data_IF_353383626715
#
_entry.id   IF_353383626715
#
_cell.length_a   1.000
_cell.length_b   1.000
_cell.length_c   1.000
_cell.angle_alpha   90.00
_cell.angle_beta   90.00
_cell.angle_gamma   90.00
#
_symmetry.space_group_name_H-M   'P 1'
#
loop_
_entity.id
_entity.type
_entity.pdbx_description
1 polymer ?
#
# COMPACT_ATOMS: atom_id res chain seq x y z
N UNK A 1 46.76 -109.86 -11.59
CA UNK A 1 46.13 -108.48 -12.93
C UNK A 1 45.28 -107.22 -12.01
N UNK A 2 45.35 -106.07 -11.37
CA UNK A 2 44.41 -105.79 -11.05
C UNK A 2 44.55 -104.33 -11.65
N UNK A 3 43.03 -103.63 -11.69
CA UNK A 3 42.43 -102.72 -12.32
C UNK A 3 43.42 -101.66 -11.69
N UNK A 4 43.40 -100.09 -12.30
CA UNK A 4 43.37 -98.96 -11.68
C UNK A 4 42.65 -98.34 -11.72
N UNK A 5 42.14 -97.47 -10.64
CA UNK A 5 40.80 -96.90 -10.26
C UNK A 5 40.85 -95.40 -10.78
N UNK A 6 40.19 -95.06 -11.45
CA UNK A 6 39.67 -93.80 -12.00
C UNK A 6 39.97 -92.73 -11.20
N UNK A 7 41.28 -91.84 -10.75
CA UNK A 7 40.69 -90.73 -9.85
C UNK A 7 39.54 -89.41 -10.81
N UNK A 8 38.73 -88.72 -10.72
CA UNK A 8 37.88 -87.99 -10.25
C UNK A 8 38.24 -86.68 -10.94
N UNK A 9 38.40 -86.01 -12.06
CA UNK A 9 39.22 -84.59 -12.18
C UNK A 9 38.37 -83.65 -10.66
N UNK A 10 39.33 -83.17 -9.49
CA UNK A 10 38.47 -81.88 -8.86
C UNK A 10 38.00 -81.13 -9.57
N UNK A 11 36.74 -80.33 -8.55
CA UNK A 11 36.02 -79.11 -9.28
C UNK A 11 36.94 -77.75 -8.78
N UNK A 12 37.04 -77.40 -9.50
CA UNK A 12 38.00 -75.86 -9.01
C UNK A 12 36.73 -75.10 -8.69
N UNK A 13 37.29 -74.67 -7.05
CA UNK A 13 36.70 -74.33 -5.79
C UNK A 13 36.91 -72.65 -6.57
N UNK A 14 35.93 -71.86 -6.49
CA UNK A 14 35.88 -69.96 -6.99
C UNK A 14 36.96 -69.34 -5.25
N UNK A 15 37.76 -68.53 -5.88
CA UNK A 15 38.78 -67.78 -4.73
C UNK A 15 37.30 -67.19 -3.87
N UNK A 16 37.57 -67.13 -2.51
CA UNK A 16 36.91 -66.31 -1.66
C UNK A 16 37.39 -65.08 -2.17
N UNK A 17 36.18 -64.32 -2.09
CA UNK A 17 36.87 -63.01 -2.28
C UNK A 17 36.57 -62.22 -1.56
N UNK A 18 37.79 -61.11 -0.32
CA UNK A 18 38.20 -61.00 0.64
C UNK A 18 36.65 -60.10 1.14
N UNK A 19 35.65 -60.47 2.12
CA UNK A 19 35.06 -59.91 2.82
C UNK A 19 35.77 -58.71 3.15
N UNK A 20 35.69 -57.06 2.47
CA UNK A 20 35.15 -56.22 3.12
C UNK A 20 35.12 -56.06 4.26
N UNK A 21 35.75 -55.82 5.16
CA UNK A 21 35.11 -55.52 6.90
C UNK A 21 35.29 -54.17 6.86
N UNK A 22 34.19 -53.51 6.37
CA UNK A 22 33.83 -51.99 6.97
C UNK A 22 34.34 -52.19 8.28
N UNK A 23 35.11 -50.84 8.32
CA UNK A 23 35.44 -50.33 9.88
C UNK A 23 34.75 -50.18 10.69
N UNK A 24 34.42 -50.14 11.98
CA UNK A 24 33.73 -50.38 12.91
C UNK A 24 33.17 -48.83 13.04
N UNK A 25 33.53 -47.91 12.44
CA UNK A 25 32.76 -46.37 12.60
C UNK A 25 31.98 -45.74 11.35
N UNK A 26 32.50 -46.74 9.73
CA UNK A 26 31.49 -47.27 9.05
C UNK A 26 30.03 -47.58 9.21
N UNK A 27 29.97 -48.67 10.30
CA UNK A 27 28.68 -49.35 10.72
C UNK A 27 27.92 -48.49 11.93
N UNK A 28 27.92 -47.38 11.55
CA UNK A 28 27.39 -46.61 13.15
C UNK A 28 26.30 -45.74 12.52
N UNK A 29 25.31 -45.57 13.28
CA UNK A 29 24.25 -44.48 12.98
C UNK A 29 24.71 -43.33 12.63
N UNK A 30 24.11 -42.51 11.66
CA UNK A 30 23.58 -41.20 11.81
C UNK A 30 24.10 -40.26 13.22
N UNK A 31 23.20 -40.56 13.74
CA UNK A 31 22.56 -40.58 15.42
C UNK A 31 23.72 -40.51 16.38
N UNK A 32 24.28 -42.00 15.61
CA UNK A 32 25.78 -42.36 16.89
C UNK A 32 26.78 -40.97 16.25
N UNK A 33 27.66 -41.14 14.54
CA UNK A 33 28.07 -40.05 14.40
C UNK A 33 28.09 -38.84 14.60
N UNK A 34 27.33 -37.96 14.68
CA UNK A 34 26.61 -36.75 14.33
C UNK A 34 26.13 -36.16 15.91
N UNK A 35 24.78 -37.27 16.77
CA UNK A 35 24.97 -36.57 18.10
C UNK A 35 23.95 -35.70 18.50
N UNK A 36 23.91 -34.72 18.53
CA UNK A 36 23.39 -33.28 19.46
C UNK A 36 23.17 -32.48 17.91
N UNK A 37 24.29 -32.42 16.76
CA UNK A 37 24.38 -31.94 15.61
C UNK A 37 23.44 -32.68 14.64
N UNK A 38 23.13 -33.56 14.58
CA UNK A 38 21.82 -34.23 13.80
C UNK A 38 20.53 -33.51 14.35
N UNK A 39 20.12 -33.78 15.67
CA UNK A 39 19.06 -33.16 15.66
C UNK A 39 18.53 -31.24 15.72
N UNK A 40 19.73 -30.72 15.59
CA UNK A 40 20.26 -29.21 15.53
C UNK A 40 19.99 -29.11 13.74
N UNK A 41 20.87 -29.82 12.95
CA UNK A 41 20.22 -30.30 11.57
C UNK A 41 19.11 -30.13 11.10
N UNK A 42 18.35 -31.24 11.99
CA UNK A 42 16.62 -31.60 11.48
C UNK A 42 15.92 -30.23 12.11
N UNK A 43 16.11 -29.42 13.35
CA UNK A 43 15.64 -28.77 13.96
C UNK A 43 15.70 -27.39 13.12
N UNK A 44 16.70 -27.59 12.60
CA UNK A 44 17.21 -25.67 11.55
C UNK A 44 16.61 -26.16 9.83
N UNK A 45 16.41 -27.32 9.71
CA UNK A 45 15.77 -27.66 8.20
C UNK A 45 14.13 -27.50 8.60
N UNK A 46 13.52 -28.01 9.77
CA UNK A 46 12.06 -28.11 10.41
C UNK A 46 12.10 -26.04 9.85
N UNK A 47 12.46 -25.78 10.97
CA UNK A 47 12.36 -24.34 10.71
C UNK A 47 12.92 -23.53 9.44
N UNK A 48 13.75 -23.65 9.32
CA UNK A 48 13.83 -23.16 7.36
C UNK A 48 12.62 -23.48 6.91
N UNK A 49 11.91 -24.56 6.57
CA UNK A 49 10.72 -25.41 5.76
C UNK A 49 9.65 -24.18 6.24
N UNK A 50 9.53 -24.14 7.80
CA UNK A 50 8.40 -23.29 8.50
C UNK A 50 8.18 -21.71 8.06
N UNK A 51 9.63 -21.28 7.74
CA UNK A 51 9.81 -19.90 7.49
C UNK A 51 9.53 -19.77 5.76
N UNK A 52 9.90 -20.71 5.20
CA UNK A 52 9.27 -20.88 3.50
C UNK A 52 8.01 -20.96 3.42
N UNK A 53 7.06 -22.09 3.61
CA UNK A 53 5.83 -21.91 4.33
C UNK A 53 4.91 -21.15 4.48
N UNK A 54 5.31 -20.13 5.44
CA UNK A 54 5.40 -18.92 5.99
C UNK A 54 5.29 -17.51 5.35
N UNK A 55 6.74 -17.96 4.49
CA UNK A 55 6.57 -16.76 3.59
C UNK A 55 5.83 -16.63 1.82
N UNK A 56 5.53 -18.40 2.08
CA UNK A 56 5.02 -18.54 0.20
C UNK A 56 3.14 -18.03 0.93
N UNK A 57 3.02 -18.44 2.26
CA UNK A 57 1.62 -18.09 2.50
C UNK A 57 1.53 -16.61 2.65
N UNK A 58 2.21 -15.94 2.53
CA UNK A 58 2.30 -14.21 3.14
C UNK A 58 2.41 -13.71 1.72
N UNK A 59 2.78 -14.04 0.49
CA UNK A 59 3.23 -13.81 -0.49
C UNK A 59 1.67 -14.31 -1.65
N UNK A 60 1.36 -15.75 -1.03
CA UNK A 60 -0.52 -15.99 -1.66
C UNK A 60 -1.39 -14.85 -1.56
N UNK A 61 -1.15 -15.10 -0.20
CA UNK A 61 -2.58 -13.92 0.27
C UNK A 61 -2.37 -12.56 -0.67
N UNK A 62 -1.25 -12.24 -0.12
CA UNK A 62 -1.34 -10.98 -1.35
C UNK A 62 -1.54 -10.96 -3.04
N UNK A 63 -1.75 -11.72 -3.19
CA UNK A 63 -1.92 -12.27 -4.78
C UNK A 63 -2.95 -11.28 -5.66
N UNK A 64 -4.43 -10.97 -4.67
CA UNK A 64 -5.12 -9.87 -5.12
C UNK A 64 -5.19 -8.60 -4.83
N UNK A 65 -4.22 -7.95 -4.09
CA UNK A 65 -3.60 -6.62 -3.98
C UNK A 65 -2.31 -6.85 -5.15
N UNK A 66 -1.58 -7.78 -5.74
CA UNK A 66 -0.75 -7.84 -6.87
C UNK A 66 -1.43 -8.01 -8.49
N UNK A 67 -2.81 -8.64 -8.53
CA UNK A 67 -3.51 -8.44 -9.44
C UNK A 67 -3.82 -7.27 -9.57
N UNK A 68 -4.56 -6.53 -8.53
CA UNK A 68 -5.15 -5.45 -8.90
C UNK A 68 -3.82 -3.98 -8.63
N UNK A 69 -2.70 -4.00 -8.30
CA UNK A 69 -2.02 -3.28 -8.69
C UNK A 69 -1.45 -3.45 -10.33
N UNK A 70 -1.10 -4.40 -10.80
CA UNK A 70 -0.81 -4.66 -11.76
C UNK A 70 -1.82 -4.52 -13.28
N UNK A 71 -3.72 -4.88 -12.98
CA UNK A 71 -4.48 -3.87 -13.58
C UNK A 71 -4.50 -2.58 -13.86
N UNK A 72 -4.11 -2.40 -12.41
CA UNK A 72 -3.86 -0.57 -12.22
C UNK A 72 -3.13 0.28 -13.34
N UNK A 73 -1.92 -0.48 -12.85
CA UNK A 73 -0.58 0.05 -13.83
C UNK A 73 -0.20 -0.62 -15.22
N UNK A 74 -1.25 -1.36 -15.93
CA UNK A 74 -1.37 -1.85 -17.64
C UNK A 74 -1.94 -0.90 -18.27
N UNK A 75 -1.35 -0.03 -19.11
CA UNK A 75 -1.78 0.89 -19.69
C UNK A 75 -2.59 0.58 -21.11
N UNK A 76 -2.11 -0.83 -21.58
CA UNK A 76 -3.00 -1.61 -22.28
C UNK A 76 -4.78 -1.83 -21.53
N UNK A 77 -4.81 -1.59 -20.41
CA UNK A 77 -6.14 -2.01 -20.20
C UNK A 77 -7.27 -1.21 -20.36
N UNK A 78 -8.24 -1.57 -20.55
CA UNK A 78 -9.68 -0.02 -20.82
C UNK A 78 -9.61 0.66 -18.99
N UNK A 79 -9.79 1.77 -19.45
CA UNK A 79 -10.19 2.64 -18.01
C UNK A 79 -11.02 1.97 -16.96
N UNK A 80 -12.08 1.32 -17.30
CA UNK A 80 -12.74 1.02 -16.76
C UNK A 80 -11.98 0.10 -15.28
N UNK A 81 -11.26 -1.34 -16.44
CA UNK A 81 -11.14 -1.93 -15.77
C UNK A 81 -9.61 -1.53 -14.14
N UNK A 82 -9.34 -0.64 -15.14
CA UNK A 82 -7.89 0.53 -13.61
C UNK A 82 -8.58 0.98 -13.33
N UNK A 83 -10.06 1.55 -13.10
CA UNK A 83 -10.68 2.02 -12.18
C UNK A 83 -11.10 1.20 -11.32
N UNK A 84 -11.89 0.33 -11.90
CA UNK A 84 -12.58 -0.98 -10.88
C UNK A 84 -11.39 -1.72 -10.09
N UNK A 85 -9.87 -1.54 -10.66
CA UNK A 85 -8.67 -2.02 -9.93
C UNK A 85 -8.48 -1.27 -8.83
N UNK A 86 -8.38 0.00 -8.94
CA UNK A 86 -8.14 1.31 -8.13
C UNK A 86 -9.35 1.20 -6.98
N UNK A 87 -10.59 0.78 -7.21
CA UNK A 87 -11.38 1.06 -6.24
C UNK A 87 -11.38 -0.77 -5.47
N UNK A 88 -11.41 -2.02 -5.86
CA UNK A 88 -11.07 -2.99 -5.55
C UNK A 88 -9.76 -2.35 -4.34
N UNK A 89 -8.74 -2.09 -4.58
CA UNK A 89 -7.28 -1.69 -4.09
C UNK A 89 -7.79 -0.75 -2.60
N UNK A 90 -8.62 0.21 -2.79
CA UNK A 90 -9.18 1.40 -2.05
C UNK A 90 -9.57 0.58 -0.71
N UNK A 91 -10.06 -0.36 -0.97
CA UNK A 91 -11.42 -1.27 -0.21
C UNK A 91 -10.31 -2.05 0.21
N UNK A 92 -9.29 -2.78 0.24
CA UNK A 92 -8.37 -4.17 0.91
C UNK A 92 -7.58 -4.24 2.25
N UNK A 93 -8.02 -4.31 2.67
CA UNK A 93 -6.95 -4.04 4.12
C UNK A 93 -5.66 -4.34 4.11
N UNK A 94 -5.28 -5.57 3.36
CA UNK A 94 -4.26 -5.68 2.86
C UNK A 94 -3.32 -4.62 2.49
N UNK A 95 -3.71 -3.80 2.12
CA UNK A 95 -3.04 -2.83 0.78
C UNK A 95 -2.74 -1.25 1.52
N UNK A 96 -1.38 -1.66 1.92
CA UNK A 96 -1.04 -0.51 3.41
C UNK A 96 -0.56 1.06 2.88
N UNK A 97 -1.04 1.96 4.21
CA UNK A 97 -1.43 2.95 3.29
C UNK A 97 0.22 3.56 3.04
N UNK A 98 1.32 3.21 2.97
CA UNK A 98 2.48 3.57 2.28
C UNK A 98 2.12 3.30 0.64
N UNK A 99 1.69 1.78 -0.06
CA UNK A 99 1.47 1.60 -0.87
C UNK A 99 0.95 2.28 -1.83
N UNK A 100 -0.78 2.64 -0.62
CA UNK A 100 -1.89 3.69 -1.57
C UNK A 100 -1.01 5.18 -1.86
N UNK A 101 -0.18 5.26 -1.01
CA UNK A 101 0.12 6.59 -1.02
C UNK A 101 1.47 7.07 -2.45
N UNK A 102 2.38 5.59 -2.91
CA UNK A 102 2.89 5.26 -3.84
C UNK A 102 1.94 5.73 -5.34
N UNK A 103 1.05 4.73 -4.95
CA UNK A 103 0.56 4.51 -6.54
C UNK A 103 -1.04 5.74 -6.76
N UNK A 104 -1.08 6.75 -5.57
CA UNK A 104 -1.94 7.66 -5.39
C UNK A 104 -1.20 8.89 -6.45
N UNK A 105 0.56 8.89 -6.52
CA UNK A 105 1.57 9.53 -6.52
C UNK A 105 2.32 9.29 -7.81
N UNK A 106 1.84 8.18 -8.62
CA UNK A 106 2.21 7.47 -9.83
C UNK A 106 2.19 8.33 -10.91
N UNK A 107 2.51 8.63 -11.89
CA UNK A 107 2.03 9.62 -13.24
C UNK A 107 0.97 9.07 -14.06
N UNK A 108 1.37 7.55 -14.33
CA UNK A 108 0.53 6.81 -15.33
C UNK A 108 -0.71 6.83 -15.04
N UNK A 109 -1.62 6.96 -13.94
CA UNK A 109 -2.72 6.46 -13.22
C UNK A 109 -4.22 7.13 -14.00
N UNK A 110 -5.05 6.99 -14.77
CA UNK A 110 -6.03 7.57 -14.81
C UNK A 110 -6.41 8.46 -13.52
N UNK A 111 -6.97 9.80 -13.62
CA UNK A 111 -7.16 10.76 -12.68
C UNK A 111 -8.53 9.91 -11.52
N UNK A 112 -9.69 9.26 -12.34
CA UNK A 112 -10.70 8.54 -11.60
C UNK A 112 -9.68 7.59 -10.56
N UNK A 113 -8.83 6.46 -11.21
CA UNK A 113 -8.31 5.37 -10.29
C UNK A 113 -7.28 5.78 -9.28
N UNK A 114 -6.55 7.13 -9.36
CA UNK A 114 -5.80 7.93 -8.77
C UNK A 114 -6.79 8.78 -7.68
N UNK A 115 -7.66 9.33 -8.00
CA UNK A 115 -8.66 9.99 -6.97
C UNK A 115 -9.27 9.13 -5.82
N UNK A 116 -9.75 7.85 -6.28
CA UNK A 116 -9.92 6.50 -5.55
C UNK A 116 -9.17 6.20 -4.81
N UNK A 117 -8.04 5.89 -4.98
CA UNK A 117 -7.13 5.87 -4.22
C UNK A 117 -6.52 6.83 -2.88
N UNK A 118 -6.25 7.93 -3.40
CA UNK A 118 -5.94 8.79 -2.46
C UNK A 118 -6.79 9.14 -1.54
N UNK A 119 -8.47 8.92 -2.23
CA UNK A 119 -9.69 9.47 -0.95
C UNK A 119 -9.24 8.23 0.03
N UNK A 120 -9.06 7.11 -0.21
CA UNK A 120 -8.95 5.64 0.84
C UNK A 120 -7.79 5.75 1.74
N UNK A 121 -6.84 6.94 1.47
CA UNK A 121 -5.69 7.23 2.64
C UNK A 121 -6.52 7.85 4.11
N UNK A 122 -5.97 6.43 4.84
CA UNK A 122 -6.32 6.62 5.94
C UNK A 122 -5.26 7.62 7.45
N UNK A 123 -5.70 8.21 8.22
CA UNK A 123 -4.93 9.40 9.52
C UNK A 123 -3.61 8.69 9.00
N UNK A 124 -3.47 7.39 9.50
CA UNK A 124 -1.87 6.36 9.66
C UNK A 124 -1.12 6.80 8.43
N UNK A 125 -1.63 7.35 7.40
CA UNK A 125 -1.12 7.24 6.09
C UNK A 125 0.20 7.79 6.71
N UNK A 126 0.28 9.38 7.14
CA UNK A 126 0.81 10.46 7.79
C UNK A 126 1.47 10.03 9.22
N UNK A 127 1.60 9.22 9.68
CA UNK A 127 1.79 8.77 11.43
C UNK A 127 3.55 8.38 10.95
N UNK A 128 3.56 7.42 10.22
CA UNK A 128 4.53 6.80 10.04
C UNK A 128 6.12 8.05 10.02
N UNK A 129 6.15 8.65 8.88
CA UNK A 129 6.45 10.26 8.73
C UNK A 129 5.92 11.30 8.58
N UNK A 130 5.52 11.95 9.24
CA UNK A 130 4.55 12.77 9.16
C UNK A 130 5.50 14.04 8.31
N UNK A 131 6.65 14.01 8.41
CA UNK A 131 7.59 15.53 7.93
C UNK A 131 7.25 14.99 6.16
N UNK A 132 8.38 13.38 6.10
CA UNK A 132 8.07 13.22 4.97
C UNK A 132 7.33 13.46 4.03
N UNK A 133 5.69 12.88 4.47
CA UNK A 133 4.61 12.73 4.25
C UNK A 133 3.92 14.54 4.22
N UNK A 134 4.20 15.07 4.74
CA UNK A 134 3.82 16.82 4.72
C UNK A 134 4.87 17.28 3.65
N UNK A 135 6.57 17.45 3.11
CA UNK A 135 6.98 17.69 2.52
C UNK A 135 6.41 17.25 0.95
N UNK A 136 6.58 15.57 1.08
CA UNK A 136 5.47 15.12 0.17
C UNK A 136 3.90 15.97 -0.70
N UNK A 137 3.18 16.35 0.29
CA UNK A 137 1.94 16.99 -0.42
C UNK A 137 2.60 18.28 -0.69
N UNK A 138 3.07 19.04 0.07
CA UNK A 138 3.29 20.62 0.14
C UNK A 138 3.94 20.83 -1.56
N UNK A 139 5.19 19.85 -1.51
CA UNK A 139 6.04 19.67 -3.00
C UNK A 139 5.40 18.71 -4.03
N UNK A 140 4.57 18.36 -4.13
CA UNK A 140 3.97 17.75 -5.20
C UNK A 140 3.55 18.45 -6.64
N UNK A 141 4.53 18.82 -7.12
CA UNK A 141 4.85 20.02 -8.27
C UNK A 141 4.29 19.17 -9.62
N UNK A 142 3.61 19.73 -10.36
CA UNK A 142 3.07 19.41 -11.10
C UNK A 142 1.74 18.72 -11.54
N UNK A 143 1.35 18.66 -9.65
CA UNK A 143 -0.16 17.72 -9.65
C UNK A 143 -1.42 18.67 -9.28
N UNK A 144 -2.21 17.26 -9.43
CA UNK A 144 -3.50 18.87 -9.64
C UNK A 144 -3.99 19.27 -8.58
N UNK A 145 -4.33 19.76 -7.95
CA UNK A 145 -5.32 20.94 -7.07
C UNK A 145 -5.79 19.71 -5.78
N UNK A 146 -6.64 19.04 -6.66
CA UNK A 146 -7.83 18.21 -6.01
C UNK A 146 -6.81 16.78 -5.50
N UNK A 147 -6.00 16.74 -5.89
CA UNK A 147 -5.06 15.19 -5.46
C UNK A 147 -4.32 15.87 -3.92
N UNK A 148 -3.48 16.89 -4.00
CA UNK A 148 -3.27 18.02 -2.87
C UNK A 148 -4.01 17.92 -1.89
N UNK A 149 -5.31 17.80 -2.33
CA UNK A 149 -6.79 18.25 -1.28
C UNK A 149 -6.75 16.58 -0.31
N UNK A 150 -6.62 15.73 -1.40
CA UNK A 150 -7.19 14.48 -0.97
C UNK A 150 -5.57 14.04 -0.02
N UNK A 151 -4.48 14.32 -0.31
CA UNK A 151 -3.77 13.88 0.19
C UNK A 151 -3.33 14.90 1.71
N UNK A 152 -4.14 15.83 1.91
CA UNK A 152 -3.98 17.38 3.12
C UNK A 152 -4.96 16.34 3.94
N UNK A 153 -5.89 15.49 3.51
CA UNK A 153 -7.19 14.56 4.26
C UNK A 153 -6.26 14.22 6.06
N UNK A 154 -5.31 13.15 5.76
CA UNK A 154 -4.62 12.66 6.59
C UNK A 154 -3.62 13.83 7.72
N UNK A 155 -3.53 14.18 7.09
CA UNK A 155 -2.55 15.14 8.18
C UNK A 155 -3.45 16.31 8.96
N UNK A 156 -4.65 16.31 8.24
CA UNK A 156 -6.09 16.59 9.09
C UNK A 156 -6.82 15.97 10.01
N UNK A 157 -6.95 14.97 9.66
CA UNK A 157 -7.54 14.08 10.52
C UNK A 157 -6.21 13.83 11.57
N UNK A 158 -5.05 13.27 11.25
CA UNK A 158 -3.86 13.33 12.11
C UNK A 158 -3.49 14.75 13.10
N UNK A 159 -3.76 15.68 12.58
CA UNK A 159 -3.94 16.86 13.50
C UNK A 159 -4.86 17.02 14.87
N UNK A 160 -6.01 16.37 14.84
CA UNK A 160 -7.13 16.57 15.47
C UNK A 160 -6.73 15.12 16.49
N UNK A 161 -5.91 13.90 16.11
CA UNK A 161 -5.69 12.91 17.08
C UNK A 161 -4.61 12.87 17.60
N UNK A 162 -3.77 14.32 17.37
CA UNK A 162 -2.57 14.76 18.38
C UNK A 162 -0.96 14.62 17.88
N UNK A 163 -0.84 14.13 16.32
CA UNK A 163 0.18 13.51 15.45
C UNK A 163 0.93 15.01 15.69
N UNK A 164 2.18 15.06 15.16
CA UNK A 164 3.24 16.24 15.30
C UNK A 164 2.85 16.13 14.08
N UNK A 165 2.63 17.37 13.47
CA UNK A 165 2.28 18.05 12.29
C UNK A 165 3.26 18.51 12.14
N UNK A 166 4.35 18.83 10.62
CA UNK A 166 5.17 19.79 10.45
C UNK A 166 4.74 20.94 9.91
N UNK A 167 5.16 21.97 10.39
CA UNK A 167 4.37 23.57 10.60
C UNK A 167 4.64 24.35 9.39
N UNK A 168 5.96 24.04 8.79
CA UNK A 168 6.39 24.87 7.28
C UNK A 168 6.19 24.12 6.28
N UNK A 169 5.43 23.24 5.78
CA UNK A 169 4.75 22.62 4.60
C UNK A 169 3.79 23.20 4.31
N UNK A 170 2.65 23.13 5.90
CA UNK A 170 1.50 23.40 6.05
C UNK A 170 1.02 24.79 5.84
N UNK A 171 2.14 25.88 6.46
CA UNK A 171 2.54 27.10 6.26
C UNK A 171 2.23 27.68 4.48
N UNK A 172 3.33 26.50 3.95
CA UNK A 172 3.33 26.97 2.17
C UNK A 172 2.40 26.40 1.50
N UNK A 173 1.20 25.39 1.69
CA UNK A 173 0.08 25.11 1.56
C UNK A 173 -1.13 25.91 1.90
N UNK A 174 -1.10 26.85 3.34
CA UNK A 174 -1.87 27.87 3.93
C UNK A 174 -2.16 29.09 3.14
N UNK A 175 -0.98 29.42 2.01
CA UNK A 175 -1.22 29.92 1.65
C UNK A 175 -0.77 29.75 0.05
N UNK A 176 -1.67 28.44 -0.58
CA UNK A 176 -1.67 27.82 -1.95
C UNK A 176 -2.47 28.94 -2.86
N UNK A 177 -2.28 28.90 -4.24
CA UNK A 177 -3.28 29.62 -4.99
C UNK A 177 -4.63 29.15 -4.80
N UNK A 178 -4.87 27.78 -4.66
CA UNK A 178 -6.03 26.96 -4.50
C UNK A 178 -6.70 27.12 -3.10
N UNK A 179 -7.66 28.09 -3.09
CA UNK A 179 -8.36 28.45 -1.83
C UNK A 179 -8.67 27.18 -0.97
N UNK A 180 -9.31 25.54 -1.83
CA UNK A 180 -9.23 25.03 -0.64
C UNK A 180 -8.43 24.32 -0.12
N UNK A 181 -7.59 24.32 -0.85
CA UNK A 181 -6.43 23.62 -0.47
C UNK A 181 -5.88 24.86 0.81
N UNK A 182 -5.59 25.57 0.73
CA UNK A 182 -5.38 26.92 1.68
C UNK A 182 -6.44 26.51 3.01
N UNK A 183 -7.60 26.33 2.99
CA UNK A 183 -8.60 26.03 4.08
C UNK A 183 -8.28 24.54 4.38
N UNK A 184 -7.93 23.66 4.06
CA UNK A 184 -7.50 22.29 4.64
C UNK A 184 -5.83 22.26 5.35
N UNK A 185 -5.15 23.53 4.63
CA UNK A 185 -4.10 23.81 5.45
C UNK A 185 -4.01 24.62 6.27
N UNK A 186 -4.59 25.43 6.82
CA UNK A 186 -5.58 26.60 7.66
C UNK A 186 -5.77 25.67 8.91
N UNK A 187 -6.96 24.88 8.87
CA UNK A 187 -7.57 23.51 9.50
C UNK A 187 -6.58 23.02 10.26
N UNK A 188 -5.50 22.34 9.60
CA UNK A 188 -4.71 21.56 10.14
C UNK A 188 -3.31 22.25 11.22
N UNK A 189 -3.24 23.39 10.44
CA UNK A 189 -2.16 24.26 11.28
C UNK A 189 -2.97 24.81 12.87
N UNK A 190 -4.53 24.93 12.66
CA UNK A 190 -5.33 25.68 13.65
C UNK A 190 -5.82 24.79 14.65
N UNK A 191 -5.28 23.40 14.56
CA UNK A 191 -5.93 22.42 15.30
C UNK A 191 -4.41 21.50 16.02
N UNK A 192 -3.63 21.80 15.20
CA UNK A 192 -2.21 20.97 15.59
C UNK A 192 -1.81 22.21 16.70
N UNK A 193 -2.38 22.83 16.56
CA UNK A 193 -1.50 24.16 17.64
C UNK A 193 -2.44 25.18 18.04
N UNK A 194 -3.92 24.92 19.08
CA UNK A 194 -4.55 25.40 19.66
C UNK A 194 -3.94 26.85 20.50
N UNK A 195 -2.92 26.91 20.61
CA UNK A 195 -2.31 27.94 21.13
C UNK A 195 -2.58 29.06 20.06
N UNK A 196 -1.78 28.90 18.77
CA UNK A 196 -2.11 29.88 17.88
C UNK A 196 -3.39 30.05 17.02
N UNK A 197 -4.03 31.16 17.18
CA UNK A 197 -5.36 31.12 16.65
C UNK A 197 -5.04 32.24 15.27
N UNK A 198 -3.95 32.29 14.95
CA UNK A 198 -4.32 33.31 13.52
C UNK A 198 -4.84 32.52 12.45
N UNK A 199 -4.59 30.65 12.49
CA UNK A 199 -5.09 30.08 10.98
C UNK A 199 -6.65 30.17 11.91
N UNK A 200 -6.84 29.60 12.97
CA UNK A 200 -8.37 29.88 13.30
C UNK A 200 -9.13 30.89 13.09
N UNK A 201 -8.77 32.34 13.25
CA UNK A 201 -9.22 33.58 13.30
C UNK A 201 -9.45 33.78 11.50
N UNK A 202 -8.63 33.24 10.55
CA UNK A 202 -8.50 33.34 9.05
C UNK A 202 -9.97 32.26 8.84
N UNK A 203 -9.65 31.16 9.12
CA UNK A 203 -10.73 29.89 9.03
C UNK A 203 -12.02 30.76 9.20
N UNK A 204 -12.44 31.26 10.48
CA UNK A 204 -13.80 31.86 10.55
C UNK A 204 -14.16 33.25 9.96
N UNK A 205 -12.92 34.39 9.53
CA UNK A 205 -13.08 34.80 8.32
C UNK A 205 -13.90 34.74 7.28
N UNK A 206 -13.09 33.86 6.80
CA UNK A 206 -13.19 33.40 5.20
C UNK A 206 -15.04 32.73 5.06
N UNK A 207 -15.40 31.50 6.57
CA UNK A 207 -16.16 31.05 6.49
C UNK A 207 -17.87 32.09 6.75
N UNK A 208 -17.54 33.24 7.18
CA UNK A 208 -18.30 34.94 7.40
C UNK A 208 -18.30 35.75 5.91
N UNK A 209 -17.60 35.44 4.64
CA UNK A 209 -17.58 35.76 3.62
C UNK A 209 -18.87 35.48 3.41
N UNK A 210 -18.97 35.92 1.41
CA UNK A 210 -20.36 35.31 0.94
C UNK A 210 -19.12 34.69 -0.14
N UNK A 211 -18.31 34.29 -0.36
CA UNK A 211 -17.09 33.27 -1.21
C UNK A 211 -17.46 31.97 -1.55
N UNK A 212 -17.03 31.73 -3.01
CA UNK A 212 -17.49 29.98 -3.25
C UNK A 212 -16.95 28.85 -2.48
N UNK A 213 -16.10 29.40 -1.59
CA UNK A 213 -15.76 28.48 -0.47
C UNK A 213 -16.22 28.44 1.22
N UNK A 214 -17.16 29.53 1.41
CA UNK A 214 -17.72 29.69 2.52
C UNK A 214 -18.00 28.51 3.43
N UNK A 215 -18.84 28.21 2.73
CA UNK A 215 -19.92 26.61 2.69
C UNK A 215 -18.56 25.67 2.93
N UNK A 216 -17.88 25.59 2.52
CA UNK A 216 -16.08 24.31 3.26
C UNK A 216 -15.35 25.51 4.47
N UNK A 217 -15.29 26.19 4.70
CA UNK A 217 -14.96 27.29 5.86
C UNK A 217 -15.78 27.26 7.09
N UNK A 218 -16.70 27.41 6.64
CA UNK A 218 -18.12 26.71 7.75
C UNK A 218 -18.10 25.28 8.23
N UNK A 219 -17.96 24.22 7.21
CA UNK A 219 -17.66 22.71 7.73
C UNK A 219 -16.25 22.73 8.54
N UNK A 220 -14.99 23.30 7.95
CA UNK A 220 -13.95 22.88 8.81
C UNK A 220 -13.57 23.85 10.06
N UNK A 221 -14.51 25.15 10.07
CA UNK A 221 -14.99 25.80 11.63
C UNK A 221 -15.49 24.74 12.63
N UNK A 222 -17.03 24.09 12.04
CA UNK A 222 -17.55 23.46 12.64
C UNK A 222 -16.53 21.79 13.57
N UNK A 223 -15.60 21.76 12.25
CA UNK A 223 -14.73 20.92 12.99
C UNK A 223 -14.06 21.38 13.78
N UNK A 224 -13.17 22.18 13.81
CA UNK A 224 -12.30 22.70 15.07
C UNK A 224 -13.40 23.07 16.34
N UNK A 225 -14.73 23.41 16.50
CA UNK A 225 -15.13 23.70 17.59
C UNK A 225 -16.13 22.38 17.82
N UNK A 226 -15.76 21.20 17.61
CA UNK A 226 -16.33 19.92 18.02
C UNK A 226 -15.47 19.46 18.99
N UNK A 227 -16.21 18.91 19.83
CA UNK A 227 -15.62 18.42 21.17
C UNK A 227 -15.14 17.33 21.10
N UNK A 228 -16.04 16.20 20.66
CA UNK A 228 -16.04 15.09 20.32
C UNK A 228 -14.94 14.67 19.31
N UNK A 229 -14.16 13.41 19.57
CA UNK A 229 -13.25 13.12 18.01
C UNK A 229 -14.23 12.14 16.92
N UNK A 230 -15.35 11.81 17.07
CA UNK A 230 -16.12 11.34 15.98
C UNK A 230 -16.65 12.30 15.54
N UNK A 231 -17.29 13.45 16.31
CA UNK A 231 -18.38 14.96 15.48
C UNK A 231 -16.90 15.53 14.70
N UNK A 232 -15.82 15.84 15.21
CA UNK A 232 -14.82 16.14 14.52
C UNK A 232 -14.61 15.08 13.07
N UNK A 233 -14.84 13.94 12.93
CA UNK A 233 -14.72 13.14 11.90
C UNK A 233 -15.22 13.34 11.36
N UNK A 234 -16.62 13.20 11.59
CA UNK A 234 -17.51 13.39 10.58
C UNK A 234 -18.12 14.62 10.18
N UNK A 235 -17.55 15.73 10.90
CA UNK A 235 -16.83 17.21 9.82
C UNK A 235 -16.04 17.21 8.74
N UNK A 236 -15.36 16.27 8.70
CA UNK A 236 -13.91 16.14 8.01
C UNK A 236 -14.45 15.28 6.68
N UNK A 237 -15.75 14.46 7.19
CA UNK A 237 -16.01 13.71 6.25
C UNK A 237 -17.26 14.62 5.10
N UNK A 238 -18.13 15.21 6.04
CA UNK A 238 -18.68 16.13 5.25
C UNK A 238 -18.28 17.48 4.48
N UNK A 239 -16.89 17.86 4.82
CA UNK A 239 -16.05 18.46 4.27
C UNK A 239 -15.31 18.16 2.52
N UNK A 240 -14.74 16.44 2.80
CA UNK A 240 -14.60 15.58 1.83
C UNK A 240 -15.63 15.93 0.82
N UNK A 241 -16.49 15.25 1.15
CA UNK A 241 -17.81 15.65 0.27
C UNK A 241 -17.77 16.71 -0.76
N UNK A 242 -18.04 17.84 0.47
CA UNK A 242 -18.41 19.59 -0.25
C UNK A 242 -17.14 18.91 -1.17
N UNK A 243 -16.07 19.02 -1.05
CA UNK A 243 -15.02 19.23 -1.94
C UNK A 243 -15.01 18.40 -3.42
N UNK A 244 -15.19 17.74 -3.21
CA UNK A 244 -16.05 16.03 -3.85
C UNK A 244 -17.07 16.99 -5.48
N UNK A 245 -17.74 17.28 -4.67
CA UNK A 245 -18.90 18.29 -5.23
C UNK A 245 -18.81 19.39 -5.92
N UNK A 246 -18.19 20.33 -5.35
CA UNK A 246 -18.10 21.88 -5.79
C UNK A 246 -16.26 22.41 -6.28
N UNK A 247 -15.80 21.56 -5.61
CA UNK A 247 -13.81 21.97 -6.49
C UNK A 247 -14.16 21.55 -8.16
N UNK A 248 -13.63 22.48 -8.64
CA UNK A 248 -13.72 22.29 -10.13
C UNK A 248 -12.91 21.32 -10.71
N UNK A 249 -11.72 20.92 -9.92
CA UNK A 249 -10.67 20.42 -10.48
C UNK A 249 -11.31 18.56 -9.85
N UNK A 250 -11.74 18.64 -8.69
CA UNK A 250 -12.29 17.52 -8.41
C UNK A 250 -13.47 16.39 -8.98
N UNK A 251 -14.71 17.53 -9.01
CA UNK A 251 -15.67 17.52 -10.01
C UNK A 251 -15.12 16.80 -11.32
N UNK A 252 -14.76 17.43 -11.86
CA UNK A 252 -14.13 17.14 -13.43
C UNK A 252 -14.22 15.85 -13.41
N UNK A 253 -13.23 15.19 -12.44
CA UNK A 253 -12.89 14.08 -12.74
C UNK A 253 -13.77 12.94 -12.45
N UNK A 254 -15.18 12.99 -12.03
CA UNK A 254 -16.71 12.64 -11.96
C UNK A 254 -17.56 12.66 -12.82
N UNK A 255 -17.14 13.63 -13.66
CA UNK A 255 -18.24 14.48 -14.68
C UNK A 255 -17.95 14.07 -16.06
N UNK A 256 -16.71 13.72 -16.41
CA UNK A 256 -15.87 13.45 -18.37
C UNK A 256 -16.36 11.74 -18.20
N UNK A 257 -17.14 11.20 -17.57
CA UNK A 257 -17.58 9.81 -17.66
C UNK A 257 -18.27 9.21 -19.07
N UNK A 258 -18.83 9.91 -20.10
CA UNK A 258 -19.79 9.62 -20.52
C UNK A 258 -19.43 9.94 -22.03
N UNK A 259 -18.45 10.04 -22.45
CA UNK A 259 -18.00 10.58 -23.44
C UNK A 259 -16.70 10.14 -24.28
N UNK A 260 -16.60 8.45 -23.90
CA UNK A 260 -15.58 8.40 -24.67
C UNK A 260 -16.47 7.36 -25.39
N UNK A 261 -17.08 8.14 -26.63
CA UNK A 261 -17.51 7.62 -27.91
C UNK A 261 -16.66 6.29 -28.21
N UNK A 262 -17.80 5.46 -28.87
CA UNK A 262 -16.68 4.19 -29.54
C UNK A 262 -16.09 4.87 -31.17
N UNK A 263 -15.21 4.60 -30.72
CA UNK A 263 -13.86 4.58 -32.45
C UNK A 263 -14.34 3.51 -32.98
N UNK A 264 -15.40 4.20 -33.60
CA UNK A 264 -16.18 3.27 -34.47
C UNK A 264 -15.04 2.41 -35.54
N UNK A 265 -15.18 1.43 -35.41
CA UNK A 265 -14.46 0.27 -36.76
C UNK A 265 -15.22 1.22 -38.07
N UNK A 266 -14.15 1.92 -38.75
CA UNK A 266 -13.98 2.06 -40.28
C UNK A 266 -13.28 1.00 -40.61
N UNK A 267 -13.41 -0.25 -41.47
CA UNK A 267 -14.47 -0.58 -42.07
C UNK A 267 -15.03 -0.29 -43.11
N UNK A 268 -14.13 -0.52 -44.30
CA UNK A 268 -14.23 -0.35 -45.77
C UNK A 268 -13.39 0.62 -46.34
N UNK A 269 -12.40 -0.22 -46.85
CA UNK A 269 -12.06 -0.63 -48.49
C UNK A 269 -12.30 0.10 -49.30
N UNK A 270 -11.03 -0.22 -50.31
CA UNK A 270 -11.29 0.02 -51.78
C UNK A 270 -10.11 0.48 -52.37
#
# INVERSE_FOLDING_TARGET
MAEPSKSTPGTPGLPELPIVQLEPWEQRSRLEKYGGFYYLAVGGLVLLVGMIGWFAWGAWSLREVWRDVYILHDPGRPEADRVEAARRLAGNPDATPRQRLDIALAPDLPDRARYLVAESLPPEAAEDDPRGYALAVSRAEGRPDWLRLLLLRPLAYGAGAGAAIEQGPMRELADHPDPAVALWARYTLAESNRYNTIHDKALRSEAGDDGPYAGLAEILVRALDARADDDRVARLDEATRWVRAHHPGASSVWSGAGEAAPTGVGGGEG
#
